data_IF_309987016248
#
_entry.id   IF_309987016248
#
_cell.length_a   1.000
_cell.length_b   1.000
_cell.length_c   1.000
_cell.angle_alpha   90.00
_cell.angle_beta   90.00
_cell.angle_gamma   90.00
#
_symmetry.space_group_name_H-M   'P 1'
#
loop_
_entity.id
_entity.type
_entity.pdbx_description
1 polymer ?
#
# COMPACT_ATOMS: atom_id res chain seq x y z
N UNK A 1 -10.65 6.31 -8.58
CA UNK A 1 -11.97 5.43 -9.18
C UNK A 1 -11.70 5.35 -10.68
N UNK A 2 -10.92 4.02 -10.96
CA UNK A 2 -10.70 3.60 -12.73
C UNK A 2 -12.29 3.22 -13.03
N UNK A 3 -13.12 4.01 -14.34
CA UNK A 3 -13.78 3.85 -15.10
C UNK A 3 -13.69 2.80 -15.97
N UNK A 4 -14.57 1.39 -15.09
CA UNK A 4 -14.11 0.18 -16.16
C UNK A 4 -14.35 0.35 -17.62
N UNK A 5 -15.14 0.97 -17.87
CA UNK A 5 -15.46 1.14 -19.31
C UNK A 5 -14.13 1.95 -20.10
N UNK A 6 -13.11 2.23 -19.38
CA UNK A 6 -11.83 2.59 -19.74
C UNK A 6 -10.51 1.54 -19.75
N UNK A 7 -10.83 0.41 -19.32
CA UNK A 7 -10.20 -0.74 -19.88
C UNK A 7 -10.29 -1.06 -21.01
N UNK A 8 -8.83 -2.00 -21.56
CA UNK A 8 -9.09 -2.09 -23.36
C UNK A 8 -9.71 -3.76 -23.19
N UNK A 9 -10.57 -4.04 -24.14
CA UNK A 9 -11.72 -5.23 -23.88
C UNK A 9 -11.08 -6.59 -23.96
N UNK A 10 -9.55 -6.57 -24.55
CA UNK A 10 -8.51 -7.83 -24.82
C UNK A 10 -8.14 -8.30 -22.94
N UNK A 11 -8.33 -7.14 -22.19
CA UNK A 11 -7.95 -7.30 -20.73
C UNK A 11 -9.22 -7.76 -20.01
N UNK A 12 -10.05 -7.28 -20.78
CA UNK A 12 -11.23 -7.54 -19.87
C UNK A 12 -11.85 -9.50 -20.49
N UNK A 13 -11.55 -9.68 -21.38
CA UNK A 13 -11.58 -10.53 -22.02
C UNK A 13 -10.87 -11.93 -21.10
N UNK A 14 -9.90 -11.64 -21.09
CA UNK A 14 -8.69 -12.00 -20.60
C UNK A 14 -8.78 -12.51 -18.81
N UNK A 15 -9.28 -11.41 -18.07
CA UNK A 15 -9.92 -11.72 -17.15
C UNK A 15 -10.99 -12.55 -16.73
N UNK A 16 -12.00 -12.36 -17.53
CA UNK A 16 -13.28 -13.21 -17.57
C UNK A 16 -12.67 -14.30 -17.49
N UNK A 17 -11.63 -15.14 -18.52
CA UNK A 17 -11.13 -16.24 -19.03
C UNK A 17 -10.68 -16.90 -17.74
N UNK A 18 -9.66 -16.45 -17.01
CA UNK A 18 -8.70 -16.18 -15.88
C UNK A 18 -9.90 -16.71 -14.81
N UNK A 19 -10.51 -15.73 -14.67
CA UNK A 19 -11.25 -15.62 -13.00
C UNK A 19 -12.76 -16.16 -12.77
N UNK A 20 -13.06 -16.74 -14.31
CA UNK A 20 -14.25 -17.51 -14.41
C UNK A 20 -15.79 -16.99 -13.60
N UNK A 21 -16.02 -17.68 -12.41
CA UNK A 21 -17.13 -17.24 -11.40
C UNK A 21 -16.33 -15.68 -10.46
N UNK A 22 -15.32 -15.92 -10.50
CA UNK A 22 -15.07 -14.31 -10.02
C UNK A 22 -14.75 -12.85 -10.19
N UNK A 23 -14.84 -13.26 -11.79
CA UNK A 23 -15.15 -11.91 -12.67
C UNK A 23 -15.77 -10.58 -12.21
N UNK A 24 -17.10 -10.81 -11.83
CA UNK A 24 -17.97 -9.97 -11.70
C UNK A 24 -17.47 -9.18 -10.24
N UNK A 25 -16.93 -10.26 -9.36
CA UNK A 25 -16.52 -9.75 -8.24
C UNK A 25 -15.74 -8.70 -8.67
N UNK A 26 -14.57 -9.26 -9.59
CA UNK A 26 -13.57 -8.84 -10.09
C UNK A 26 -13.39 -7.15 -10.42
N UNK A 27 -14.89 -7.38 -11.55
CA UNK A 27 -15.06 -5.67 -11.98
C UNK A 27 -15.81 -5.08 -11.26
N UNK A 28 -16.29 -5.32 -10.39
CA UNK A 28 -17.09 -4.14 -9.13
C UNK A 28 -15.97 -4.01 -8.11
N UNK A 29 -15.29 -4.79 -7.85
CA UNK A 29 -13.80 -4.31 -6.91
C UNK A 29 -13.52 -2.69 -7.59
N UNK A 30 -13.23 -2.50 -9.07
CA UNK A 30 -12.98 -0.88 -9.40
C UNK A 30 -13.93 0.15 -9.21
N UNK A 31 -15.18 -0.25 -9.05
CA UNK A 31 -16.41 1.03 -7.99
C UNK A 31 -16.15 1.53 -7.17
N UNK A 32 -14.68 0.36 -6.25
CA UNK A 32 -14.69 0.78 -5.03
C UNK A 32 -13.69 2.21 -4.96
N UNK A 33 -13.18 2.95 -3.51
CA UNK A 33 -12.73 3.74 -3.31
C UNK A 33 -11.03 3.13 -3.12
N UNK A 34 -10.17 3.95 -3.89
CA UNK A 34 -8.44 3.64 -4.01
C UNK A 34 -7.84 3.71 -1.92
N UNK A 35 -7.38 3.35 -1.36
CA UNK A 35 -7.28 2.88 -0.28
C UNK A 35 -5.09 2.72 -0.21
N UNK A 36 -4.39 3.98 -0.15
CA UNK A 36 -3.33 4.43 0.07
C UNK A 36 -2.75 4.20 1.21
N UNK A 37 -1.41 3.86 1.09
CA UNK A 37 -0.83 3.23 2.28
C UNK A 37 0.57 4.51 2.25
N UNK A 38 0.79 4.01 3.59
CA UNK A 38 2.09 4.67 3.50
C UNK A 38 2.90 3.61 5.03
N UNK A 39 4.25 3.67 5.20
CA UNK A 39 4.80 2.85 6.04
C UNK A 39 5.96 3.27 6.74
N UNK A 40 5.91 3.55 7.99
CA UNK A 40 6.59 4.53 8.80
C UNK A 40 8.21 3.99 8.71
N UNK A 41 9.34 4.67 8.71
CA UNK A 41 10.46 4.28 8.91
C UNK A 41 11.31 4.48 10.84
N UNK A 42 10.66 2.62 10.82
CA UNK A 42 10.86 2.41 12.09
C UNK A 42 12.41 3.25 13.17
N UNK A 43 13.65 3.28 11.42
CA UNK A 43 14.85 3.37 11.81
C UNK A 43 14.77 4.91 12.55
N UNK A 44 13.80 5.97 12.16
CA UNK A 44 13.69 7.26 12.39
C UNK A 44 12.47 7.68 13.31
N UNK A 45 11.50 6.77 13.37
CA UNK A 45 10.31 7.10 14.50
C UNK A 45 9.60 5.92 14.75
N UNK A 46 9.33 5.95 15.73
CA UNK A 46 8.05 4.97 16.37
C UNK A 46 6.69 4.95 15.51
N UNK A 47 5.90 3.72 15.26
CA UNK A 47 4.66 3.98 14.41
C UNK A 47 3.76 4.95 15.49
N UNK A 48 3.25 4.64 16.87
CA UNK A 48 2.59 5.32 17.84
C UNK A 48 3.42 6.86 17.70
N UNK A 49 4.33 7.17 17.76
CA UNK A 49 4.94 8.40 17.84
C UNK A 49 4.39 8.99 16.18
N UNK A 50 4.65 8.86 15.19
CA UNK A 50 4.43 9.40 14.21
C UNK A 50 3.01 9.37 13.95
N UNK A 51 2.08 8.26 14.22
CA UNK A 51 0.41 8.50 14.53
C UNK A 51 -0.11 10.20 14.96
N UNK A 52 0.62 10.20 16.37
CA UNK A 52 0.71 11.41 17.40
C UNK A 52 1.27 12.89 16.57
N UNK A 53 2.11 12.72 15.92
CA UNK A 53 3.07 13.57 15.36
C UNK A 53 2.69 14.24 14.32
N UNK A 54 2.25 13.11 13.31
CA UNK A 54 1.88 13.73 11.88
C UNK A 54 0.28 14.40 11.77
N UNK A 55 0.05 14.35 13.02
CA UNK A 55 -1.84 14.69 12.50
C UNK A 55 -2.46 14.12 10.82
N UNK A 56 -1.93 13.37 10.68
CA UNK A 56 -2.91 12.48 9.29
C UNK A 56 -3.84 11.69 9.63
N UNK A 57 -5.21 11.28 9.18
CA UNK A 57 -5.97 10.43 9.92
C UNK A 57 -5.88 9.02 8.75
N UNK A 58 -5.32 8.38 10.30
CA UNK A 58 -4.20 6.91 9.99
C UNK A 58 -5.23 5.66 10.22
N UNK A 59 -5.64 4.74 9.48
CA UNK A 59 -6.04 3.55 9.69
C UNK A 59 -4.64 2.76 9.76
N UNK A 60 -4.83 1.66 10.68
CA UNK A 60 -3.38 0.69 10.73
C UNK A 60 -3.86 -0.54 9.57
N UNK A 61 -2.75 -0.71 9.33
CA UNK A 61 -2.76 -1.97 7.97
C UNK A 61 -2.82 -3.44 9.27
N UNK A 62 -3.24 -4.61 8.58
CA UNK A 62 -3.93 -5.70 9.79
C UNK A 62 -2.50 -6.53 9.87
N UNK A 63 -1.68 -6.74 8.52
CA UNK A 63 -0.59 -7.46 8.44
C UNK A 63 0.68 -7.08 8.83
N UNK A 64 0.84 -5.68 9.26
CA UNK A 64 1.93 -4.65 9.56
C UNK A 64 1.82 -3.34 10.54
N UNK A 65 2.42 -3.81 11.61
CA UNK A 65 2.24 -2.87 12.63
C UNK A 65 2.61 -1.35 11.99
N UNK A 66 4.03 -1.34 10.91
CA UNK A 66 4.35 -0.45 10.26
C UNK A 66 3.85 0.22 9.53
N UNK A 67 2.76 -0.05 8.70
CA UNK A 67 1.62 0.00 7.50
C UNK A 67 0.51 1.01 8.10
N UNK A 68 0.21 1.78 7.78
CA UNK A 68 -1.26 2.40 8.08
C UNK A 68 -1.82 2.97 6.42
N UNK A 69 -2.76 2.77 5.98
CA UNK A 69 -4.01 3.84 5.39
C UNK A 69 -4.20 4.96 5.39
N UNK A 70 -3.78 5.97 4.99
CA UNK A 70 -4.48 7.35 4.79
C UNK A 70 -5.67 7.50 3.67
N UNK A 71 -6.42 8.39 4.10
CA UNK A 71 -7.25 9.14 3.48
C UNK A 71 -6.69 9.79 1.65
N UNK A 72 -7.41 9.66 0.64
CA UNK A 72 -7.08 10.22 -0.77
C UNK A 72 -6.83 11.57 -0.58
N UNK A 73 -7.91 12.47 0.23
CA UNK A 73 -7.88 13.81 0.22
C UNK A 73 -6.37 14.28 1.02
N UNK A 74 -5.91 13.40 1.80
CA UNK A 74 -4.40 13.81 2.54
C UNK A 74 -3.31 13.68 1.46
N UNK A 75 -2.40 14.37 1.47
CA UNK A 75 -1.07 14.45 0.43
C UNK A 75 0.27 14.39 0.79
N UNK A 76 0.18 13.16 1.50
CA UNK A 76 1.59 12.87 2.22
C UNK A 76 2.89 12.88 1.67
N UNK A 77 2.82 12.96 0.13
CA UNK A 77 4.15 12.96 -0.26
C UNK A 77 4.65 14.77 -0.72
N UNK A 78 3.28 15.94 -0.17
CA UNK A 78 3.51 16.95 0.05
C UNK A 78 4.06 17.58 1.36
N UNK A 79 3.88 16.33 2.45
CA UNK A 79 4.32 16.53 3.68
C UNK A 79 6.12 16.73 4.54
N UNK A 80 6.65 17.65 4.99
CA UNK A 80 8.09 17.97 5.64
C UNK A 80 8.57 16.20 5.89
N UNK A 81 7.94 15.55 6.88
CA UNK A 81 7.94 14.34 7.20
C UNK A 81 8.13 13.48 6.18
N UNK A 82 7.60 13.85 4.95
CA UNK A 82 8.24 12.66 3.79
C UNK A 82 9.26 12.60 3.25
N UNK A 83 9.83 14.49 2.88
CA UNK A 83 11.23 14.24 2.81
C UNK A 83 12.25 14.38 3.49
N UNK A 84 11.76 14.34 4.76
CA UNK A 84 12.53 13.97 6.22
C UNK A 84 12.60 12.55 6.18
N UNK A 85 12.39 11.38 5.42
CA UNK A 85 12.50 10.57 5.41
C UNK A 85 11.53 9.39 6.58
N UNK A 86 10.70 10.06 7.10
CA UNK A 86 9.78 9.31 8.53
C UNK A 86 8.79 8.10 7.95
N UNK A 87 8.48 8.25 6.87
CA UNK A 87 7.69 6.98 6.17
C UNK A 87 7.82 7.10 4.17
N UNK A 88 7.34 5.95 3.75
CA UNK A 88 7.36 5.53 2.44
C UNK A 88 6.35 5.78 2.36
N UNK A 89 5.66 6.08 1.16
CA UNK A 89 4.70 5.96 0.47
C UNK A 89 4.54 4.51 -0.26
N UNK A 90 3.93 3.29 0.11
CA UNK A 90 4.06 2.54 -0.31
C UNK A 90 2.27 1.57 -0.41
N UNK A 91 2.10 0.76 -1.71
CA UNK A 91 0.43 -0.04 -1.40
C UNK A 91 0.60 -0.92 -0.76
N UNK A 92 -0.84 -1.03 0.19
CA UNK A 92 -0.75 -1.94 1.50
C UNK A 92 -0.32 -3.31 1.27
N UNK A 93 -0.41 -3.38 0.38
CA UNK A 93 -0.37 -5.43 -0.08
C UNK A 93 1.02 -5.65 -0.56
N UNK A 94 1.61 -4.18 -0.91
CA UNK A 94 3.44 -4.56 -1.08
C UNK A 94 3.88 -4.29 -0.02
N UNK A 95 2.94 -4.09 1.23
CA UNK A 95 4.32 -4.50 2.64
C UNK A 95 4.17 -5.85 3.29
N UNK A 96 3.20 -6.95 2.91
CA UNK A 96 2.77 -8.10 3.01
C UNK A 96 4.45 -8.90 2.99
N UNK A 97 5.23 -9.21 1.85
CA UNK A 97 6.57 -9.44 1.76
C UNK A 97 7.51 -9.63 3.08
N UNK A 98 7.52 -7.99 3.53
CA UNK A 98 8.58 -7.48 4.05
C UNK A 98 8.18 -8.01 5.64
N UNK A 99 6.81 -8.14 5.85
CA UNK A 99 6.27 -7.98 7.12
C UNK A 99 6.03 -9.51 7.51
N UNK A 100 6.50 -10.66 6.53
CA UNK A 100 6.79 -12.31 6.83
C UNK A 100 7.66 -12.57 6.72
N UNK A 101 8.81 -11.89 6.24
CA UNK A 101 9.99 -12.23 5.87
C UNK A 101 10.73 -12.03 7.85
N UNK A 102 11.82 -13.60 7.92
CA UNK A 102 12.47 -13.40 9.08
C UNK A 102 13.91 -12.78 9.27
N UNK A 103 13.97 -11.73 8.86
CA UNK A 103 15.22 -10.97 8.79
C UNK A 103 15.88 -10.88 9.83
N UNK A 104 17.07 -11.43 10.41
CA UNK A 104 17.71 -11.39 11.90
C UNK A 104 18.90 -10.18 11.77
N UNK A 105 19.68 -9.34 12.18
CA UNK A 105 21.02 -9.00 12.17
C UNK A 105 22.19 -9.51 11.22
N UNK A 106 22.55 -8.73 10.19
CA UNK A 106 23.55 -9.75 9.65
C UNK A 106 23.34 -10.49 8.52
N UNK A 107 22.34 -10.80 8.11
CA UNK A 107 21.66 -11.21 7.22
C UNK A 107 21.87 -10.64 5.98
N UNK A 108 21.77 -10.89 4.71
CA UNK A 108 22.12 -10.38 3.69
C UNK A 108 20.66 -10.91 2.56
N UNK A 109 20.09 -9.68 2.58
CA UNK A 109 18.77 -10.02 1.75
C UNK A 109 19.11 -9.04 0.06
N UNK A 110 18.43 -10.17 -0.88
CA UNK A 110 18.46 -9.58 -1.89
C UNK A 110 16.52 -9.46 -2.20
N UNK A 111 16.61 -7.96 -2.79
CA UNK A 111 15.20 -7.69 -3.10
C UNK A 111 15.56 -7.67 -4.88
N UNK A 112 14.87 -8.12 -5.59
CA UNK A 112 15.07 -8.86 -7.52
C UNK A 112 13.63 -7.56 -7.85
N UNK A 113 13.11 -7.34 -7.17
CA UNK A 113 11.80 -6.19 -7.84
C UNK A 113 12.22 -5.16 -6.86
N UNK A 114 13.19 -4.52 -6.60
CA UNK A 114 13.71 -3.54 -6.29
C UNK A 114 12.98 -2.33 -7.46
N UNK A 115 12.36 -0.93 -7.38
CA UNK A 115 12.71 -0.04 -8.61
C UNK A 115 13.31 1.10 -8.12
#
# INVERSE_FOLDING_TARGET
>A
MTDVKQLPEAFLKEMEQLLGDEYEAYIKSYEEAWKPGLRVNTLKIMPEEFKNLSHLELTPVDWTEKGFYYEDTERPARHPFYYAGLYYLQEPSAMAPAAVLPVEPGDKVLDVCAA
#
